data_IF_378274753744
#
_entry.id   IF_378274753744
#
_cell.length_a   1.000
_cell.length_b   1.000
_cell.length_c   1.000
_cell.angle_alpha   90.00
_cell.angle_beta   90.00
_cell.angle_gamma   90.00
#
_symmetry.space_group_name_H-M   'P 1'
#
loop_
_entity.id
_entity.type
_entity.pdbx_description
1 polymer ?
#
# COMPACT_ATOMS: atom_id res chain seq x y z
N UNK A 1 9.96 6.30 4.00
CA UNK A 1 10.70 5.28 5.17
C UNK A 1 10.75 4.23 4.90
N UNK A 2 12.39 3.47 4.45
CA UNK A 2 12.52 2.37 4.26
C UNK A 2 12.67 1.16 5.48
N UNK A 3 11.39 0.26 5.36
CA UNK A 3 10.92 -0.53 6.45
C UNK A 3 12.17 -1.01 7.34
N UNK A 4 13.08 -1.30 6.03
CA UNK A 4 14.53 -2.45 6.57
C UNK A 4 15.19 -1.68 7.32
N UNK A 5 15.26 -0.31 7.12
CA UNK A 5 16.27 0.79 7.97
C UNK A 5 15.84 0.98 9.37
N UNK A 6 14.49 1.05 9.31
CA UNK A 6 13.34 1.36 10.46
C UNK A 6 13.85 1.28 11.87
N UNK A 7 13.94 1.48 12.94
CA UNK A 7 14.01 1.10 14.16
C UNK A 7 12.10 0.36 14.43
N UNK A 8 12.63 0.11 15.73
CA UNK A 8 11.55 -0.56 16.00
C UNK A 8 10.11 -0.04 16.54
N UNK A 9 10.47 1.19 17.29
CA UNK A 9 10.10 2.40 17.65
C UNK A 9 9.34 3.25 16.00
N UNK A 10 9.86 3.66 14.93
CA UNK A 10 9.95 3.84 13.86
C UNK A 10 8.46 3.01 12.91
N UNK A 11 9.18 1.75 13.21
CA UNK A 11 7.83 0.57 12.43
C UNK A 11 6.85 0.60 12.99
N UNK A 12 6.75 0.33 14.43
CA UNK A 12 5.69 0.23 15.21
C UNK A 12 4.55 1.54 15.48
N UNK A 13 5.07 2.85 15.04
CA UNK A 13 3.89 4.04 14.38
C UNK A 13 3.58 4.34 13.45
N UNK A 14 4.79 3.27 12.62
CA UNK A 14 3.83 3.46 10.93
C UNK A 14 3.12 2.59 10.95
N UNK A 15 3.03 1.40 11.76
CA UNK A 15 2.01 0.07 11.75
C UNK A 15 0.82 0.95 12.69
N UNK A 16 0.60 1.48 13.37
CA UNK A 16 -0.37 2.13 14.25
C UNK A 16 -0.79 2.98 13.29
N UNK A 17 0.06 3.61 12.50
CA UNK A 17 -1.37 4.70 11.64
C UNK A 17 -1.70 3.87 10.66
N UNK A 18 -1.19 2.91 10.09
CA UNK A 18 -1.58 1.93 9.10
C UNK A 18 -3.21 1.41 9.75
N UNK A 19 -2.74 0.83 10.72
CA UNK A 19 -4.00 0.28 11.21
C UNK A 19 -5.26 1.39 11.43
N UNK A 20 -4.99 2.67 11.67
CA UNK A 20 -6.20 3.37 12.48
C UNK A 20 -6.92 3.64 10.96
N UNK A 21 -5.75 3.72 10.04
CA UNK A 21 -6.10 4.40 8.59
C UNK A 21 -7.45 3.13 7.81
N UNK A 22 -6.47 1.85 8.01
CA UNK A 22 -7.28 1.08 7.81
C UNK A 22 -8.71 0.60 8.84
N UNK A 23 -8.65 0.65 9.98
CA UNK A 23 -9.69 0.94 10.87
C UNK A 23 -11.06 1.74 10.37
N UNK A 24 -10.30 2.72 10.08
CA UNK A 24 -11.19 4.25 9.60
C UNK A 24 -12.68 3.69 8.72
N UNK A 25 -12.13 2.72 7.76
CA UNK A 25 -12.69 1.82 6.43
C UNK A 25 -14.41 0.98 6.78
N UNK A 26 -14.18 0.79 8.59
CA UNK A 26 -15.49 0.03 9.02
C UNK A 26 -15.01 -1.69 8.69
N UNK A 27 -16.24 -1.98 8.61
CA UNK A 27 -16.50 -3.08 8.52
C UNK A 27 -16.89 -3.64 6.47
N UNK A 28 -16.78 -4.93 6.88
CA UNK A 28 -16.81 -5.28 4.89
C UNK A 28 -15.74 -5.13 4.20
N UNK A 29 -14.78 -4.65 4.33
CA UNK A 29 -13.66 -4.65 3.97
C UNK A 29 -12.27 -5.37 3.41
N UNK A 30 -11.40 -5.93 3.16
CA UNK A 30 -10.56 -7.41 3.56
C UNK A 30 -9.65 -6.87 2.50
N UNK A 31 -8.62 -6.46 3.21
CA UNK A 31 -6.99 -6.34 2.53
C UNK A 31 -6.12 -7.77 2.54
N UNK A 32 -6.08 -7.66 1.16
CA UNK A 32 -5.23 -9.19 0.32
C UNK A 32 -3.56 -8.62 0.65
N UNK A 33 -2.69 -9.26 0.69
CA UNK A 33 -1.36 -8.79 0.55
C UNK A 33 -0.41 -9.93 0.23
N UNK A 34 0.04 -9.99 -0.97
CA UNK A 34 0.79 -11.18 -1.53
C UNK A 34 2.63 -10.73 -2.01
N UNK A 35 3.14 -11.64 -1.18
CA UNK A 35 5.02 -11.64 -1.48
C UNK A 35 5.50 -12.27 -2.34
N UNK A 36 6.19 -12.35 -3.17
CA UNK A 36 6.68 -13.20 -3.64
C UNK A 36 7.99 -12.84 -3.62
N UNK A 37 9.11 -14.10 -3.58
CA UNK A 37 10.58 -14.05 -4.24
C UNK A 37 10.76 -14.48 -5.23
N UNK A 38 11.04 -12.95 -6.36
CA UNK A 38 11.42 -13.39 -7.76
C UNK A 38 12.89 -13.10 -7.89
N UNK A 39 13.46 -13.98 -8.78
CA UNK A 39 14.96 -13.76 -8.96
C UNK A 39 15.26 -12.63 -9.59
N UNK A 40 16.12 -11.51 -8.93
CA UNK A 40 16.85 -10.60 -9.40
C UNK A 40 17.48 -10.63 -10.64
N UNK A 41 17.32 -10.32 -11.96
CA UNK A 41 17.66 -10.66 -12.86
C UNK A 41 18.89 -9.88 -13.23
N UNK A 42 19.25 -8.36 -13.06
CA UNK A 42 20.25 -7.51 -13.19
C UNK A 42 20.64 -6.45 -11.87
N UNK A 43 21.42 -6.08 -12.01
CA UNK A 43 21.57 -4.99 -10.98
C UNK A 43 20.84 -3.59 -12.23
N UNK A 44 21.39 -2.09 -11.94
CA UNK A 44 20.61 -1.08 -12.43
C UNK A 44 21.73 -1.01 -13.02
N UNK A 45 21.50 -0.01 -14.90
CA UNK A 45 22.24 0.29 -15.46
C UNK A 45 23.41 1.40 -14.84
N UNK A 46 25.18 1.05 -15.17
CA UNK A 46 25.34 2.69 -14.65
C UNK A 46 24.96 3.91 -15.22
N UNK A 47 24.26 3.82 -16.53
CA UNK A 47 23.53 5.19 -16.65
C UNK A 47 22.60 5.61 -15.67
N UNK A 48 21.66 4.71 -15.39
CA UNK A 48 20.49 4.62 -14.24
C UNK A 48 21.52 5.56 -12.49
N UNK A 49 22.54 5.07 -12.51
CA UNK A 49 23.14 5.32 -11.16
C UNK A 49 24.03 6.99 -11.39
N UNK A 50 23.04 8.21 -10.74
CA UNK A 50 23.47 9.12 -10.80
C UNK A 50 23.93 9.66 -9.47
N UNK A 51 25.20 9.55 -8.90
CA UNK A 51 25.66 9.85 -7.50
C UNK A 51 26.64 10.88 -7.66
N UNK A 52 26.23 12.01 -6.47
CA UNK A 52 27.12 12.80 -7.35
C UNK A 52 28.25 13.32 -6.27
N UNK A 53 28.46 12.39 -5.36
CA UNK A 53 29.56 12.10 -4.65
C UNK A 53 31.22 10.80 -4.99
N UNK A 54 31.93 10.86 -5.31
CA UNK A 54 32.92 9.99 -5.86
C UNK A 54 32.54 8.77 -5.18
N UNK A 55 33.43 8.66 -3.55
CA UNK A 55 32.91 7.49 -2.64
C UNK A 55 31.49 6.96 -2.84
N UNK A 56 30.25 7.68 -2.94
CA UNK A 56 28.81 6.95 -3.59
C UNK A 56 28.80 6.45 -4.54
N UNK A 57 29.24 6.58 -5.59
CA UNK A 57 29.62 6.02 -7.17
C UNK A 57 30.45 4.63 -6.45
N UNK A 58 31.65 4.82 -5.77
CA UNK A 58 32.74 3.46 -5.57
C UNK A 58 31.84 2.52 -4.54
N UNK A 59 31.13 3.07 -4.02
CA UNK A 59 30.34 2.12 -3.08
C UNK A 59 29.17 1.41 -3.98
N UNK A 60 28.38 2.09 -5.07
CA UNK A 60 27.01 1.46 -5.90
C UNK A 60 28.27 1.05 -7.02
N UNK A 61 29.32 0.72 -7.78
CA UNK A 61 30.39 -0.08 -8.18
C UNK A 61 30.58 -1.07 -7.23
N UNK A 62 30.97 -0.97 -6.31
CA UNK A 62 31.19 -2.43 -5.82
C UNK A 62 30.48 -3.00 -5.16
N UNK A 63 28.75 -2.66 -5.38
CA UNK A 63 27.51 -3.13 -4.88
C UNK A 63 27.09 -4.18 -6.32
N UNK A 64 26.97 -3.41 -7.46
CA UNK A 64 27.32 -3.99 -9.05
C UNK A 64 27.86 -5.13 -8.93
N UNK A 65 29.41 -5.03 -9.01
CA UNK A 65 30.40 -5.99 -8.72
C UNK A 65 29.95 -7.16 -7.87
N UNK A 66 29.51 -6.90 -6.64
CA UNK A 66 28.91 -7.93 -6.09
C UNK A 66 27.99 -8.59 -5.90
N UNK A 67 26.74 -8.19 -6.85
CA UNK A 67 25.56 -8.61 -7.26
C UNK A 67 25.82 -9.63 -8.79
N UNK A 68 26.82 -9.24 -9.59
CA UNK A 68 27.06 -9.87 -10.40
C UNK A 68 27.88 -11.08 -10.39
N UNK A 69 28.84 -11.10 -9.44
CA UNK A 69 29.35 -11.98 -9.17
C UNK A 69 29.09 -13.22 -8.67
N UNK A 70 27.96 -13.02 -7.92
CA UNK A 70 27.26 -13.97 -7.12
C UNK A 70 26.23 -14.92 -7.70
N UNK A 71 25.32 -16.18 -7.41
CA UNK A 71 24.52 -16.95 -7.63
C UNK A 71 23.61 -16.28 -8.06
N UNK A 72 21.90 -16.68 -8.14
CA UNK A 72 20.68 -16.39 -8.29
C UNK A 72 20.48 -15.47 -6.67
N UNK A 73 19.92 -14.22 -7.35
CA UNK A 73 19.93 -13.25 -6.38
C UNK A 73 18.21 -13.11 -6.24
N UNK A 74 17.60 -12.85 -5.27
CA UNK A 74 16.68 -12.65 -4.96
C UNK A 74 15.66 -11.00 -4.75
N UNK A 75 14.64 -10.87 -5.46
CA UNK A 75 14.02 -9.40 -5.02
C UNK A 75 12.64 -9.87 -4.08
N UNK A 76 11.96 -8.90 -3.19
CA UNK A 76 10.76 -9.07 -3.04
C UNK A 76 9.95 -8.31 -3.80
N UNK A 77 8.83 -8.91 -4.07
CA UNK A 77 7.75 -8.24 -5.01
C UNK A 77 6.43 -8.55 -4.25
N UNK A 78 5.91 -7.20 -3.94
CA UNK A 78 4.89 -7.28 -2.59
C UNK A 78 3.14 -7.05 -3.99
N UNK A 79 2.66 -7.16 -4.08
CA UNK A 79 1.01 -6.79 -4.22
C UNK A 79 -0.22 -6.57 -3.32
N UNK A 80 -0.56 -5.42 -3.36
CA UNK A 80 -1.97 -5.60 -2.27
C UNK A 80 -3.31 -5.46 -2.76
N UNK A 81 -4.18 -5.71 -2.60
CA UNK A 81 -5.59 -5.42 -3.21
C UNK A 81 -6.47 -5.68 -2.28
N UNK A 82 -7.56 -4.42 -1.76
CA UNK A 82 -8.76 -3.76 -1.26
C UNK A 82 -9.63 -4.50 -1.85
N UNK A 83 -10.39 -5.54 -1.31
CA UNK A 83 -11.92 -5.81 -1.43
C UNK A 83 -12.45 -5.16 -0.57
N UNK A 84 -13.90 -5.10 -1.26
CA UNK A 84 -15.14 -4.29 -0.22
C UNK A 84 -16.55 -5.41 -0.63
N UNK A 85 -17.04 -5.90 0.41
CA UNK A 85 -18.40 -7.12 0.42
C UNK A 85 -19.57 -5.88 1.42
N UNK A 86 -20.69 -5.85 0.86
CA UNK A 86 -21.78 -5.27 1.75
C UNK A 86 -21.70 -6.52 2.75
N UNK A 87 -21.86 -6.26 4.18
CA UNK A 87 -22.22 -6.45 5.43
C UNK A 87 -23.55 -6.79 5.35
N UNK A 88 -24.27 -7.42 6.12
CA UNK A 88 -25.39 -8.41 6.05
C UNK A 88 -26.86 -7.34 5.21
N UNK A 89 -27.87 -8.04 4.55
CA UNK A 89 -28.42 -7.23 3.57
C UNK A 89 -29.88 -6.37 4.68
N UNK A 90 -29.98 -6.89 5.89
CA UNK A 90 -31.14 -6.26 6.70
C UNK A 90 -30.79 -4.86 7.41
N UNK A 91 -29.73 -4.48 7.43
CA UNK A 91 -28.78 -3.17 8.13
C UNK A 91 -29.03 -2.57 6.88
N UNK A 92 -28.82 -2.89 5.60
CA UNK A 92 -28.81 -2.12 4.32
C UNK A 92 -29.89 -1.38 3.71
N UNK A 93 -31.21 -3.13 3.89
CA UNK A 93 -32.36 -2.12 3.78
C UNK A 93 -32.92 -0.96 4.57
N UNK A 94 -33.15 -0.77 5.98
CA UNK A 94 -32.69 -0.31 6.46
C UNK A 94 -32.23 1.44 6.40
N UNK A 95 -31.38 0.95 6.19
CA UNK A 95 -30.30 2.93 5.72
C UNK A 95 -31.21 2.94 4.59
N UNK A 96 -30.67 2.03 3.66
CA UNK A 96 -31.81 2.59 1.98
C UNK A 96 -33.24 2.87 2.01
N UNK A 97 -33.90 2.52 2.98
CA UNK A 97 -35.56 2.89 2.95
C UNK A 97 -35.55 4.69 3.58
N UNK A 98 -34.52 4.43 5.00
CA UNK A 98 -34.48 6.01 5.78
C UNK A 98 -34.02 7.20 4.46
N UNK A 99 -33.47 7.33 4.17
CA UNK A 99 -32.30 7.79 3.15
C UNK A 99 -33.81 8.10 1.27
N UNK A 100 -34.57 7.66 1.26
CA UNK A 100 -35.71 7.15 0.36
C UNK A 100 -36.56 8.83 0.20
N UNK A 101 -35.99 9.65 1.10
CA UNK A 101 -37.11 10.64 0.96
C UNK A 101 -36.68 11.55 0.18
N UNK A 102 -36.20 11.98 -0.84
CA UNK A 102 -35.99 13.03 -1.78
C UNK A 102 -35.15 11.80 -3.12
N UNK A 103 -35.69 13.25 -3.78
CA UNK A 103 -35.67 12.89 -5.22
C UNK A 103 -33.93 12.90 -5.95
N UNK A 104 -32.91 12.29 -5.49
CA UNK A 104 -31.29 11.81 -5.61
C UNK A 104 -31.79 10.49 -6.22
N UNK A 105 -30.63 10.50 -6.68
CA UNK A 105 -29.91 9.62 -7.86
C UNK A 105 -29.72 8.51 -7.11
N UNK A 106 -30.20 7.60 -7.23
CA UNK A 106 -29.60 5.76 -6.98
C UNK A 106 -28.27 5.81 -7.18
N UNK A 107 -27.18 6.11 -5.95
CA UNK A 107 -25.96 6.35 -6.38
C UNK A 107 -25.76 4.69 -5.99
N UNK A 108 -24.75 3.41 -6.99
CA UNK A 108 -24.82 2.37 -6.23
C UNK A 108 -24.46 2.21 -5.02
N UNK A 109 -24.13 1.13 -4.37
CA UNK A 109 -23.49 0.63 -3.08
C UNK A 109 -21.78 0.89 -3.57
N UNK A 110 -21.80 0.36 -4.37
CA UNK A 110 -20.02 0.22 -5.20
C UNK A 110 -19.50 1.45 -5.08
N UNK A 111 -20.31 2.45 -5.48
CA UNK A 111 -19.95 3.98 -5.71
C UNK A 111 -19.79 4.83 -4.49
N UNK A 112 -20.89 4.37 -3.29
CA UNK A 112 -20.79 5.02 -2.25
C UNK A 112 -19.36 4.68 -1.74
N UNK A 113 -19.29 3.52 -1.78
CA UNK A 113 -17.96 2.39 -0.85
C UNK A 113 -16.67 3.03 -1.82
N UNK A 114 -16.89 3.00 -2.94
CA UNK A 114 -15.26 3.92 -3.60
C UNK A 114 -15.07 4.75 -3.29
N UNK A 115 -16.26 6.24 -3.31
CA UNK A 115 -16.47 7.48 -2.63
C UNK A 115 -15.53 7.53 -1.50
N UNK A 116 -16.05 6.53 -0.08
CA UNK A 116 -15.65 6.63 0.79
C UNK A 116 -13.83 6.02 0.95
N UNK A 117 -13.39 4.97 0.29
CA UNK A 117 -12.64 4.62 0.14
C UNK A 117 -11.52 5.78 -0.51
N UNK A 118 -12.08 6.36 -1.31
CA UNK A 118 -11.02 7.39 -1.94
C UNK A 118 -10.91 8.78 -0.97
N UNK A 119 -11.90 9.18 0.13
CA UNK A 119 -12.05 10.07 0.93
C UNK A 119 -11.05 9.77 2.15
N UNK A 120 -11.30 8.23 2.91
CA UNK A 120 -10.14 8.01 3.64
C UNK A 120 -8.68 7.82 3.41
N UNK A 121 -8.82 7.64 2.28
CA UNK A 121 -7.19 7.42 1.54
C UNK A 121 -6.55 8.50 1.19
N UNK A 122 -7.31 9.91 0.80
CA UNK A 122 -6.61 10.89 0.45
C UNK A 122 -6.19 12.00 1.61
N UNK A 123 -6.56 11.77 2.72
CA UNK A 123 -6.03 12.61 4.11
C UNK A 123 -4.61 12.13 4.56
N UNK A 124 -4.32 13.49 4.34
CA UNK A 124 -2.58 13.07 5.11
C UNK A 124 -3.42 13.67 6.43
N UNK A 125 -3.51 12.72 7.43
CA UNK A 125 -3.48 13.27 9.06
C UNK A 125 -2.44 13.97 8.81
N UNK A 126 -2.10 15.36 9.52
CA UNK A 126 -2.02 16.36 9.85
C UNK A 126 -1.61 16.04 11.52
N UNK A 127 -0.60 15.25 12.06
CA UNK A 127 -0.43 15.34 13.61
C UNK A 127 0.63 16.79 13.97
#
# INVERSE_FOLDING_TARGET
>A
MDVDTATNLERNAMTARLNQTLSSLGSGYMLHVDTICEIADSYPDVESSAFPHPVMQMMDDSRRLFFESQGNKFATRSVSFITWRPTAKRLFKVTDLLFDHGDTKHVSLAQRNLTLFKERMSEPKKV
#
